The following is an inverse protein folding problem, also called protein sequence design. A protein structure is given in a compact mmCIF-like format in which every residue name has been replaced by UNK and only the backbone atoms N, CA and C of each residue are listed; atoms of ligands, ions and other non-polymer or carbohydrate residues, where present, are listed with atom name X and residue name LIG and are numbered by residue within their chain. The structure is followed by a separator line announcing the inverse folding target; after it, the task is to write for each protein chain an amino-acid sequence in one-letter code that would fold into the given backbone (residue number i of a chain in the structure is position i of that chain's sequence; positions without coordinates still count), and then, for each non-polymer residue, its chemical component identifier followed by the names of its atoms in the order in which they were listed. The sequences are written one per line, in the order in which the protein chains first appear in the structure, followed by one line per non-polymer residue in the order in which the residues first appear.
data_IF_825975403657
#
_entry.id   IF_825975403657
#
_cell.length_a   1.000
_cell.length_b   1.000
_cell.length_c   1.000
_cell.angle_alpha   90.00
_cell.angle_beta   90.00
_cell.angle_gamma   90.00
#
_symmetry.space_group_name_H-M   'P 1'
#
loop_
_entity.id
_entity.type
_entity.pdbx_description
1 polymer ?
#
# COMPACT_ATOMS: atom_id res chain seq x y z
N UNK A 1 10.66 10.70 16.12
CA UNK A 1 9.74 8.99 16.23
C UNK A 1 11.03 8.40 15.18
N UNK A 2 11.75 7.06 15.41
CA UNK A 2 12.77 6.34 14.45
C UNK A 2 12.38 5.98 13.44
N UNK A 3 13.11 6.12 12.24
CA UNK A 3 12.45 6.00 10.58
C UNK A 3 12.61 4.42 10.41
N UNK A 4 11.33 4.07 10.10
CA UNK A 4 11.19 2.86 9.10
C UNK A 4 11.24 2.90 8.21
N UNK A 5 11.39 3.63 7.09
CA UNK A 5 11.33 4.21 6.13
C UNK A 5 12.55 5.39 5.71
N UNK A 6 13.13 5.68 4.86
CA UNK A 6 14.32 7.00 4.22
C UNK A 6 14.60 6.94 3.22
N UNK A 7 13.78 8.14 2.35
CA UNK A 7 13.83 8.35 0.96
C UNK A 7 14.45 9.41 0.75
N UNK A 8 15.90 9.30 0.10
CA UNK A 8 16.66 10.53 -0.16
C UNK A 8 16.79 10.96 -1.94
N UNK A 9 16.83 12.02 -2.54
CA UNK A 9 16.95 12.35 -3.69
C UNK A 9 16.38 11.17 -5.00
N UNK A 10 15.01 10.74 -4.94
CA UNK A 10 14.54 9.31 -5.89
C UNK A 10 14.29 10.15 -6.36
N UNK A 11 14.49 9.26 -8.06
CA UNK A 11 14.32 9.91 -9.65
C UNK A 11 14.03 8.74 -10.13
N UNK A 12 12.84 8.64 -11.13
CA UNK A 12 12.75 7.34 -11.35
C UNK A 12 12.19 7.40 -12.88
N UNK A 13 12.12 6.53 -13.76
CA UNK A 13 12.42 7.39 -15.28
C UNK A 13 11.77 5.56 -15.85
N UNK A 14 10.49 5.79 -16.64
CA UNK A 14 10.04 4.90 -17.92
C UNK A 14 10.64 5.70 -19.17
N UNK A 15 10.94 4.53 -19.53
CA UNK A 15 11.45 4.10 -21.18
C UNK A 15 9.63 4.20 -21.96
N UNK A 16 9.26 5.07 -22.70
CA UNK A 16 8.23 4.78 -23.84
C UNK A 16 8.73 4.46 -24.86
N UNK A 17 7.89 3.20 -25.47
CA UNK A 17 7.79 2.71 -26.86
C UNK A 17 8.91 2.22 -26.91
N UNK A 18 9.06 0.37 -26.90
CA UNK A 18 9.37 -0.04 -27.89
C UNK A 18 9.20 -0.54 -29.16
N UNK A 19 9.34 -0.09 -30.16
CA UNK A 19 9.74 -0.14 -31.95
C UNK A 19 11.10 -0.36 -32.06
N UNK A 20 10.80 -1.52 -32.97
CA UNK A 20 12.22 -1.98 -33.52
C UNK A 20 13.48 -0.62 -34.09
N UNK A 21 12.63 0.16 -34.51
CA UNK A 21 12.89 1.32 -34.95
C UNK A 21 12.89 2.91 -34.62
N UNK A 22 12.54 2.65 -33.04
CA UNK A 22 12.06 4.19 -32.90
C UNK A 22 13.04 4.02 -31.07
N UNK A 23 14.16 4.81 -31.15
CA UNK A 23 14.78 4.81 -29.58
C UNK A 23 13.48 5.84 -28.49
N UNK A 24 13.17 4.67 -27.87
CA UNK A 24 11.90 4.98 -26.80
C UNK A 24 12.47 6.39 -26.02
N UNK A 25 11.58 7.02 -25.79
CA UNK A 25 11.24 8.51 -25.29
C UNK A 25 11.37 7.88 -23.61
N UNK A 26 12.41 8.65 -22.97
CA UNK A 26 12.64 8.43 -21.69
C UNK A 26 11.64 9.53 -20.74
N UNK A 27 10.83 9.23 -20.33
CA UNK A 27 10.14 10.08 -19.05
C UNK A 27 10.27 10.06 -17.71
N UNK A 28 11.11 11.15 -17.06
CA UNK A 28 10.96 11.16 -15.42
C UNK A 28 9.56 11.09 -15.01
N UNK A 29 9.16 10.41 -14.00
CA UNK A 29 8.21 9.88 -13.41
C UNK A 29 8.40 10.77 -11.55
N UNK A 30 9.39 10.34 -11.42
CA UNK A 30 10.12 10.60 -9.84
C UNK A 30 11.39 11.98 -9.92
N UNK A 31 10.84 12.70 -9.34
CA UNK A 31 11.48 14.20 -9.42
C UNK A 31 12.39 14.41 -7.86
N UNK A 32 13.27 13.83 -7.65
CA UNK A 32 13.89 14.24 -6.50
C UNK A 32 13.11 13.88 -4.91
N UNK A 33 12.60 13.02 -5.08
CA UNK A 33 11.62 12.44 -3.88
C UNK A 33 12.32 12.41 -3.08
N UNK A 34 11.95 13.18 -1.58
CA UNK A 34 12.43 13.13 -0.42
C UNK A 34 11.48 12.55 0.85
N UNK A 35 11.39 11.50 1.29
CA UNK A 35 10.15 10.98 2.39
C UNK A 35 11.04 10.59 3.58
N UNK A 36 10.15 10.19 4.42
CA UNK A 36 10.38 9.54 5.83
C UNK A 36 9.21 9.14 6.45
N UNK A 37 9.10 7.82 7.01
CA UNK A 37 8.17 7.47 7.44
C UNK A 37 8.56 6.91 8.95
N UNK A 38 8.02 7.35 9.75
CA UNK A 38 8.73 6.55 11.26
C UNK A 38 7.66 5.51 11.36
N UNK A 39 8.16 4.61 12.42
CA UNK A 39 8.05 3.08 13.24
C UNK A 39 6.71 3.91 14.20
N UNK A 40 5.60 2.96 13.32
CA UNK A 40 3.93 2.61 13.66
C UNK A 40 3.35 4.17 13.19
N UNK A 41 3.63 4.47 12.15
CA UNK A 41 3.67 5.84 11.63
C UNK A 41 2.05 5.50 10.79
N UNK A 42 1.05 6.29 10.19
CA UNK A 42 0.52 5.94 8.78
C UNK A 42 0.16 7.59 8.14
N UNK A 43 1.33 7.05 6.85
CA UNK A 43 1.78 8.26 6.33
C UNK A 43 0.79 8.43 4.95
N UNK A 44 0.01 9.38 5.01
CA UNK A 44 -1.05 9.39 3.70
C UNK A 44 -0.43 9.82 2.24
N UNK A 45 -0.84 9.79 1.41
CA UNK A 45 0.26 9.99 0.10
C UNK A 45 -1.11 10.00 -1.01
N UNK A 46 -1.08 11.09 -1.23
CA UNK A 46 -2.37 12.23 -2.07
C UNK A 46 -2.04 12.65 -3.14
N UNK A 47 -2.19 13.00 -3.98
CA UNK A 47 -2.80 13.75 -5.69
C UNK A 47 -2.98 13.13 -6.86
N UNK A 48 -3.44 13.91 -7.49
CA UNK A 48 -4.35 13.50 -8.84
C UNK A 48 -3.72 11.88 -9.56
N UNK A 49 -4.99 11.27 -10.25
CA UNK A 49 -3.83 10.54 -11.28
C UNK A 49 -2.43 10.45 -12.21
N UNK A 50 -1.37 9.95 -11.86
CA UNK A 50 -0.45 10.06 -12.80
C UNK A 50 0.31 11.05 -12.13
N UNK A 51 0.06 11.15 -10.93
CA UNK A 51 1.08 12.27 -9.93
C UNK A 51 2.60 11.48 -10.01
N UNK A 52 2.98 9.93 -9.83
CA UNK A 52 3.55 9.33 -9.64
C UNK A 52 3.65 8.18 -8.35
N UNK A 53 2.29 8.70 -7.64
CA UNK A 53 2.43 7.80 -6.59
C UNK A 53 2.77 5.98 -6.14
N UNK A 54 1.98 5.17 -7.23
CA UNK A 54 2.12 4.25 -8.07
C UNK A 54 3.45 4.13 -8.03
N UNK A 55 4.41 4.73 -8.71
CA UNK A 55 5.23 4.64 -9.18
C UNK A 55 6.49 4.60 -7.74
N UNK A 56 6.04 5.47 -6.79
CA UNK A 56 7.03 5.73 -5.63
C UNK A 56 6.59 4.42 -4.71
N UNK A 57 5.39 3.99 -4.21
CA UNK A 57 4.96 2.91 -4.18
C UNK A 57 6.22 1.20 -4.78
N UNK A 58 6.03 1.15 -6.03
CA UNK A 58 6.84 -0.16 -6.86
C UNK A 58 8.36 0.49 -6.36
N UNK A 59 9.01 1.38 -6.28
CA UNK A 59 10.50 2.23 -6.02
C UNK A 59 10.59 1.39 -4.63
N UNK A 60 10.26 1.65 -3.90
CA UNK A 60 9.97 1.64 -2.34
C UNK A 60 9.82 -0.30 -2.25
N UNK A 61 9.72 -0.91 -3.40
CA UNK A 61 9.92 -2.78 -3.34
C UNK A 61 10.86 -2.74 -4.46
N UNK A 62 11.25 -2.05 -4.49
CA UNK A 62 12.48 -2.60 -5.81
C UNK A 62 11.52 -2.98 -6.41
N UNK A 63 10.86 -2.85 -7.52
CA UNK A 63 9.50 -3.72 -8.68
C UNK A 63 10.31 -2.31 -9.49
N UNK A 64 10.85 -1.21 -9.66
CA UNK A 64 11.25 -0.39 -10.71
C UNK A 64 12.49 0.12 -10.58
N UNK A 65 13.42 0.35 -11.77
CA UNK A 65 14.04 1.07 -11.90
C UNK A 65 14.38 2.29 -11.29
N UNK A 66 15.20 2.98 -10.55
CA UNK A 66 15.51 4.04 -9.94
C UNK A 66 17.08 4.77 -9.46
N UNK A 67 17.13 6.01 -9.58
CA UNK A 67 17.91 6.67 -8.82
C UNK A 67 17.73 7.41 -7.39
N UNK A 68 19.17 7.30 -6.54
CA UNK A 68 18.69 8.10 -5.10
C UNK A 68 19.12 6.68 -4.46
N UNK A 69 18.63 7.39 -3.21
CA UNK A 69 18.52 6.30 -1.59
C UNK A 69 17.26 6.01 -1.00
N UNK A 70 16.67 4.31 -1.19
CA UNK A 70 16.22 3.96 -0.38
C UNK A 70 16.56 3.30 0.80
N UNK A 71 16.27 3.81 1.94
CA UNK A 71 16.99 3.16 2.81
C UNK A 71 15.35 2.37 3.96
N UNK A 72 15.95 0.85 4.30
CA UNK A 72 14.58 0.56 4.70
C UNK A 72 15.19 0.19 6.01
N UNK A 73 14.60 0.51 7.56
CA UNK A 73 15.36 -0.16 8.90
C UNK A 73 13.88 -1.00 9.40
N UNK A 74 13.56 -2.03 8.33
CA UNK A 74 12.92 -3.09 8.27
C UNK A 74 12.71 -4.00 7.06
N UNK A 75 12.44 -5.18 7.67
CA UNK A 75 12.56 -6.49 6.34
C UNK A 75 11.23 -6.41 5.90
N UNK A 76 11.57 -6.69 4.23
CA UNK A 76 9.86 -7.23 3.94
C UNK A 76 8.83 -6.01 3.77
N UNK A 77 8.78 -4.89 2.98
CA UNK A 77 7.86 -4.20 2.94
C UNK A 77 6.87 -4.98 2.23
N UNK A 78 5.35 -4.84 3.03
CA UNK A 78 4.33 -6.02 1.85
C UNK A 78 3.64 -4.78 0.74
N UNK A 79 2.95 -5.16 0.12
CA UNK A 79 1.91 -4.49 -0.28
C UNK A 79 0.89 -4.73 -0.51
N UNK A 80 -0.29 -4.23 -0.54
CA UNK A 80 -1.77 -4.39 -0.77
C UNK A 80 -2.37 -3.38 -2.07
N UNK A 81 -2.86 -4.17 -3.48
CA UNK A 81 -2.81 -3.76 -4.04
C UNK A 81 -4.29 -3.09 -4.45
N UNK A 82 -4.45 -2.17 -5.29
CA UNK A 82 -5.98 -1.95 -5.53
C UNK A 82 -6.99 -2.87 -6.33
N UNK A 83 -6.50 -3.86 -7.24
CA UNK A 83 -7.59 -4.47 -6.97
C UNK A 83 -6.93 -5.91 -6.31
N UNK A 84 -7.70 -6.32 -5.89
CA UNK A 84 -7.61 -8.08 -5.15
C UNK A 84 -8.12 -9.61 -6.40
N UNK A 85 -8.61 -8.48 -7.42
CA UNK A 85 -9.04 -10.12 -8.01
C UNK A 85 -7.95 -9.95 -9.18
N UNK A 86 -7.03 -9.13 -8.88
CA UNK A 86 -6.15 -9.77 -10.36
C UNK A 86 -4.59 -9.96 -9.48
N UNK A 87 -4.29 -10.06 -7.73
CA UNK A 87 -3.58 -10.16 -7.16
C UNK A 87 -3.32 -11.59 -6.67
N UNK A 88 -5.07 -11.93 -6.45
CA UNK A 88 -5.00 -13.58 -5.88
C UNK A 88 -5.27 -14.36 -7.17
N UNK A 89 -4.60 -15.74 -6.91
CA UNK A 89 -4.54 -16.75 -7.86
C UNK A 89 -5.52 -17.78 -7.36
N UNK A 90 -6.32 -17.57 -9.20
CA UNK A 90 -7.53 -17.81 -9.06
C UNK A 90 -7.48 -19.56 -9.00
N UNK A 91 -6.59 -19.95 -9.46
CA UNK A 91 -6.66 -21.87 -9.18
C UNK A 91 -6.51 -21.65 -7.91
N UNK A 92 -5.85 -21.23 -6.72
CA UNK A 92 -5.65 -21.65 -5.79
C UNK A 92 -6.70 -21.63 -4.20
N UNK A 93 -6.63 -22.38 -3.43
CA UNK A 93 -8.01 -22.19 -2.49
C UNK A 93 -7.07 -20.98 -1.43
N UNK A 94 -8.26 -20.03 -0.89
CA UNK A 94 -7.85 -19.12 -0.03
C UNK A 94 -6.13 -19.28 1.37
N UNK A 95 -6.32 -20.38 1.64
CA UNK A 95 -5.69 -21.34 2.45
C UNK A 95 -4.57 -21.21 2.07
N UNK A 96 -4.00 -21.40 0.49
CA UNK A 96 -2.95 -21.89 -0.34
C UNK A 96 -2.26 -20.68 -1.00
N UNK A 97 -3.10 -19.59 -0.88
CA UNK A 97 -2.83 -18.09 -1.57
C UNK A 97 -2.30 -17.65 0.14
N UNK A 98 -2.50 -17.68 1.21
CA UNK A 98 -2.63 -16.56 2.29
C UNK A 98 -1.02 -17.78 2.81
N UNK A 99 -0.89 -19.09 2.87
CA UNK A 99 0.55 -19.73 2.75
C UNK A 99 1.26 -18.86 1.99
N UNK A 100 1.50 -18.96 0.35
CA UNK A 100 2.14 -18.85 -0.16
C UNK A 100 3.70 -17.84 0.31
N UNK A 101 3.69 -16.72 0.47
CA UNK A 101 4.73 -15.91 1.32
C UNK A 101 5.44 -16.63 2.02
N UNK A 102 4.90 -17.82 3.23
CA UNK A 102 5.32 -18.46 4.08
C UNK A 102 6.67 -20.18 3.13
N UNK A 103 5.79 -20.19 2.71
CA UNK A 103 6.38 -21.45 1.42
C UNK A 103 7.65 -20.27 0.47
N UNK A 104 7.79 -19.29 0.73
CA UNK A 104 8.71 -18.28 -0.29
C UNK A 104 9.99 -18.23 0.58
N UNK A 105 9.30 -18.28 1.81
CA UNK A 105 10.60 -17.47 2.70
C UNK A 105 11.10 -18.87 3.92
N UNK A 106 10.38 -20.02 3.46
CA UNK A 106 11.15 -21.22 3.97
C UNK A 106 11.31 -21.22 5.48
N UNK A 107 11.26 -20.57 6.25
CA UNK A 107 11.32 -20.62 7.26
C UNK A 107 10.82 -21.80 8.67
N UNK A 108 9.58 -22.21 8.08
CA UNK A 108 8.14 -22.68 9.05
C UNK A 108 8.04 -24.53 8.23
N UNK A 109 7.85 -25.17 9.41
CA UNK A 109 7.13 -26.42 8.64
C UNK A 109 6.34 -26.44 7.65
N UNK A 110 5.67 -27.08 7.89
CA UNK A 110 4.22 -27.27 7.67
C UNK A 110 3.03 -26.99 8.38
N UNK A 111 3.28 -28.13 9.21
CA UNK A 111 2.33 -27.32 10.72
C UNK A 111 2.22 -26.36 11.24
N UNK A 112 3.57 -25.70 11.72
CA UNK A 112 3.66 -23.79 11.73
C UNK A 112 2.79 -23.08 10.71
N UNK A 113 2.99 -23.32 9.51
CA UNK A 113 2.62 -22.86 8.47
C UNK A 113 0.60 -22.66 8.37
N UNK A 114 0.34 -24.25 8.61
CA UNK A 114 -1.08 -24.29 8.57
C UNK A 114 -1.71 -23.50 9.72
N UNK A 115 -1.05 -23.31 11.04
CA UNK A 115 -1.49 -22.55 12.20
C UNK A 115 -1.68 -21.10 12.07
N UNK A 116 -0.49 -20.28 11.57
CA UNK A 116 -0.37 -19.18 11.17
C UNK A 116 -1.40 -18.46 10.04
N UNK A 117 -1.58 -19.33 9.35
CA UNK A 117 -2.71 -19.35 8.35
C UNK A 117 -3.98 -19.10 8.72
N UNK A 118 -4.28 -19.94 9.58
CA UNK A 118 -5.41 -20.67 10.42
C UNK A 118 -5.85 -18.65 10.99
N UNK A 119 -4.85 -18.56 11.91
CA UNK A 119 -4.52 -17.45 12.85
C UNK A 119 -4.87 -16.09 11.86
N UNK A 120 -4.00 -15.91 10.67
CA UNK A 120 -4.63 -14.49 10.15
C UNK A 120 -5.67 -14.50 9.48
N UNK A 121 -6.47 -15.94 9.06
CA UNK A 121 -7.45 -15.82 8.05
C UNK A 121 -8.51 -15.68 9.13
N UNK A 122 -8.54 -15.74 10.60
CA UNK A 122 -8.98 -15.48 11.49
C UNK A 122 -9.09 -14.41 11.60
N UNK A 123 -8.09 -13.45 11.66
CA UNK A 123 -7.57 -11.89 12.70
C UNK A 123 -8.03 -11.29 11.55
N UNK A 124 -8.36 -11.86 10.37
CA UNK A 124 -8.83 -10.23 8.89
C UNK A 124 -10.83 -11.19 9.35
N UNK A 125 -11.12 -11.63 9.90
CA UNK A 125 -13.14 -12.17 9.87
C UNK A 125 -12.99 -12.91 9.27
N UNK A 126 -12.26 -13.37 8.14
CA UNK A 126 -12.45 -15.32 7.70
C UNK A 126 -12.29 -16.52 8.60
N UNK A 127 -13.07 -17.30 8.62
CA UNK A 127 -13.71 -18.20 9.47
C UNK A 127 -12.94 -19.44 8.72
N UNK A 128 -13.13 -20.39 9.29
CA UNK A 128 -12.67 -22.41 8.49
C UNK A 128 -13.74 -22.49 7.07
N UNK A 129 -14.36 -21.94 6.96
CA UNK A 129 -15.82 -21.97 5.89
C UNK A 129 -15.11 -21.67 4.42
N UNK A 130 -14.37 -20.67 4.72
CA UNK A 130 -13.69 -20.24 3.17
C UNK A 130 -12.18 -20.48 3.02
N UNK A 131 -11.61 -21.51 4.12
CA UNK A 131 -10.32 -22.14 3.80
C UNK A 131 -9.51 -22.53 2.48
N UNK A 132 -10.89 -23.56 1.78
CA UNK A 132 -11.05 -24.17 0.88
C UNK A 132 -11.70 -23.12 -0.69
N UNK A 133 -12.36 -22.28 0.02
CA UNK A 133 -13.09 -21.40 -1.31
C UNK A 133 -11.58 -21.12 -2.31
N UNK A 134 -12.47 -20.87 -2.83
CA UNK A 134 -11.52 -19.84 -4.34
C UNK A 134 -12.01 -18.56 -4.54
N UNK A 135 -10.76 -17.92 -4.93
CA UNK A 135 -11.11 -16.22 -4.85
C UNK A 135 -12.72 -15.97 -5.52
N UNK A 136 -12.98 -16.31 -6.65
CA UNK A 136 -14.20 -16.51 -7.09
C UNK A 136 -15.44 -16.38 -6.80
N UNK A 137 -15.52 -17.09 -5.23
CA UNK A 137 -16.33 -17.69 -4.84
C UNK A 137 -16.45 -16.51 -3.46
N UNK A 138 -15.76 -15.87 -3.33
CA UNK A 138 -15.69 -14.46 -2.46
C UNK A 138 -16.32 -13.38 -2.73
N UNK A 139 -17.31 -12.31 -2.01
CA UNK A 139 -17.36 -10.77 -1.85
C UNK A 139 -16.14 -10.43 -2.36
N UNK A 140 -16.06 -8.87 -2.54
CA UNK A 140 -15.29 -7.81 -2.76
C UNK A 140 -14.30 -7.56 -1.95
N UNK A 141 -15.14 -7.12 -0.84
CA UNK A 141 -14.44 -7.16 0.33
C UNK A 141 -13.84 -8.50 1.31
N UNK A 142 -14.46 -9.56 1.35
CA UNK A 142 -13.96 -11.11 1.20
C UNK A 142 -12.53 -11.09 0.26
N UNK A 143 -12.24 -10.93 -0.57
CA UNK A 143 -11.16 -10.74 -1.66
C UNK A 143 -10.13 -9.76 -0.92
N UNK A 144 -10.73 -8.46 -0.74
CA UNK A 144 -9.79 -7.78 0.07
C UNK A 144 -9.08 -7.88 1.63
N UNK A 145 -10.09 -8.68 2.01
CA UNK A 145 -9.27 -9.69 3.58
C UNK A 145 -8.24 -10.50 3.34
N UNK A 146 -8.37 -11.41 2.03
CA UNK A 146 -7.33 -12.29 1.72
C UNK A 146 -5.94 -11.60 1.22
N UNK A 147 -6.63 -10.48 0.69
CA UNK A 147 -5.13 -9.53 0.15
C UNK A 147 -4.53 -9.03 1.56
N UNK A 148 -5.05 -8.25 2.22
CA UNK A 148 -4.23 -8.22 3.31
C UNK A 148 -3.75 -8.97 4.13
N UNK A 149 -4.37 -10.71 4.06
CA UNK A 149 -3.96 -11.20 5.07
C UNK A 149 -2.63 -11.90 4.62
N UNK A 150 -2.60 -11.86 3.35
CA UNK A 150 -1.51 -12.59 2.54
C UNK A 150 -0.14 -11.75 2.73
N UNK A 151 -0.27 -10.50 2.64
CA UNK A 151 0.81 -9.17 2.73
C UNK A 151 0.78 -9.37 4.10
N UNK A 152 -0.18 -9.67 5.28
CA UNK A 152 0.26 -9.31 6.91
C UNK A 152 0.96 -10.75 7.13
N UNK A 153 0.75 -11.94 6.67
CA UNK A 153 1.13 -13.33 7.20
C UNK A 153 2.53 -13.29 7.35
N UNK A 154 3.60 -12.79 6.74
CA UNK A 154 5.12 -12.43 6.85
C UNK A 154 5.54 -11.85 8.10
N UNK A 155 4.90 -10.97 8.70
CA UNK A 155 4.97 -9.82 10.10
C UNK A 155 5.78 -8.75 9.44
N UNK A 156 4.91 -8.31 8.30
CA UNK A 156 6.09 -6.89 8.16
C UNK A 156 6.12 -5.80 8.96
N UNK A 157 6.87 -4.80 8.82
CA UNK A 157 6.60 -3.66 9.64
C UNK A 157 6.25 -2.31 8.89
N UNK A 158 6.07 -2.66 7.93
CA UNK A 158 6.02 -1.35 7.00
C UNK A 158 4.93 -1.92 5.73
N UNK A 159 3.41 -1.47 5.41
CA UNK A 159 2.89 -1.91 4.38
C UNK A 159 2.59 -0.60 3.57
N UNK A 160 2.44 -0.97 2.12
CA UNK A 160 1.78 0.14 1.32
C UNK A 160 0.55 -0.50 0.51
N UNK A 161 -0.15 0.48 0.82
CA UNK A 161 -2.13 0.57 0.91
C UNK A 161 -2.40 1.51 -0.22
N UNK A 162 -2.08 0.79 -1.52
CA UNK A 162 -2.30 1.54 -3.18
C UNK A 162 -3.49 0.82 -3.17
N UNK A 163 -4.27 2.62 -3.14
CA UNK A 163 -6.14 1.95 -3.27
C UNK A 163 -6.85 0.87 -2.54
N UNK A 164 -6.56 0.60 -1.72
CA UNK A 164 -6.58 -0.77 -1.34
C UNK A 164 -8.27 -0.73 -1.07
N UNK A 165 -8.80 0.16 -0.44
CA UNK A 165 -10.87 0.91 -0.34
C UNK A 165 -10.91 1.32 -1.59
N UNK A 166 -10.68 1.43 -2.61
CA UNK A 166 -11.24 2.78 -3.47
C UNK A 166 -12.24 1.71 -4.15
N UNK A 167 -12.41 0.45 -4.60
CA UNK A 167 -13.17 -0.84 -5.30
C UNK A 167 -14.14 -0.87 -4.37
N UNK A 168 -14.27 -0.69 -2.98
CA UNK A 168 -15.28 -0.95 -2.46
C UNK A 168 -16.82 -0.04 -2.58
N UNK A 169 -17.54 -0.63 -1.79
CA UNK A 169 -18.88 0.27 -1.21
C UNK A 169 -18.65 0.78 0.60
N UNK A 170 -19.12 2.05 0.62
CA UNK A 170 -18.45 2.62 1.66
C UNK A 170 -18.19 2.00 2.98
N UNK A 171 -19.61 1.28 3.21
CA UNK A 171 -19.86 -0.22 4.32
C UNK A 171 -18.65 -1.24 4.61
N UNK A 172 -18.74 -1.30 3.46
CA UNK A 172 -17.13 -1.98 3.36
C UNK A 172 -16.08 -1.57 3.57
N UNK A 173 -15.67 -0.31 2.57
CA UNK A 173 -14.49 0.41 3.17
C UNK A 173 -14.43 0.84 4.53
N UNK A 174 -15.29 1.02 5.29
CA UNK A 174 -15.15 1.27 6.55
C UNK A 174 -14.81 0.15 7.39
N UNK A 175 -15.57 -1.09 7.00
CA UNK A 175 -14.90 -2.17 7.75
C UNK A 175 -13.58 -2.59 7.47
N UNK A 176 -13.21 -2.07 6.18
CA UNK A 176 -12.10 -2.33 6.14
C UNK A 176 -10.48 -1.76 6.31
N UNK A 177 -11.25 -0.31 6.34
CA UNK A 177 -10.47 0.57 7.09
C UNK A 177 -10.16 0.29 8.95
N UNK A 178 -11.11 0.05 9.95
CA UNK A 178 -11.26 -0.64 11.16
C UNK A 178 -10.50 -1.72 11.13
N UNK A 179 -10.80 -2.81 10.40
CA UNK A 179 -9.46 -3.79 10.16
C UNK A 179 -7.46 -3.62 10.14
N UNK A 180 -7.71 -2.87 8.94
CA UNK A 180 -6.40 -2.43 8.63
C UNK A 180 -5.66 -1.07 10.52
N UNK A 181 -6.31 -0.41 11.27
CA UNK A 181 -6.23 -0.20 12.13
C UNK A 181 -6.28 -0.81 13.25
N UNK A 182 -7.13 -1.85 13.27
CA UNK A 182 -6.44 -2.64 14.30
C UNK A 182 -5.58 -3.78 14.01
N UNK A 183 -5.58 -4.13 13.11
CA UNK A 183 -4.11 -4.69 12.29
C UNK A 183 -2.97 -4.02 13.22
N UNK A 184 -2.66 -2.95 12.50
CA UNK A 184 -1.77 -1.88 12.82
C UNK A 184 -1.08 -1.85 14.30
N UNK A 185 -2.09 -1.62 15.29
CA UNK A 185 -2.12 -1.90 16.84
C UNK A 185 -1.47 -3.09 17.24
N UNK A 186 -2.24 -4.60 16.45
CA UNK A 186 -1.75 -5.72 17.18
C UNK A 186 -0.33 -6.29 16.51
N UNK A 187 -0.08 -5.72 15.76
CA UNK A 187 1.39 -6.19 14.99
C UNK A 187 2.61 -4.75 14.70
N UNK A 188 2.31 -3.50 15.41
CA UNK A 188 3.07 -3.03 15.69
C UNK A 188 3.70 -2.34 14.03
N UNK A 189 2.64 -2.07 13.35
CA UNK A 189 2.85 -1.77 12.02
C UNK A 189 2.61 -0.43 11.39
N UNK A 190 3.48 0.36 10.60
CA UNK A 190 3.86 1.27 9.78
C UNK A 190 2.69 1.28 8.95
N UNK A 191 2.01 2.24 7.86
CA UNK A 191 1.56 2.47 6.73
C UNK A 191 1.85 3.68 6.10
N UNK A 192 2.05 2.91 4.52
CA UNK A 192 2.14 4.08 3.13
C UNK A 192 0.91 4.42 2.89
N UNK A 193 -0.27 4.91 3.08
CA UNK A 193 -1.62 4.85 2.48
C UNK A 193 -1.73 5.74 1.81
N UNK A 194 -1.93 5.04 0.14
CA UNK A 194 -2.14 5.68 -1.09
C UNK A 194 -3.65 5.91 -1.24
N UNK A 195 -4.27 6.82 -1.44
CA UNK A 195 -5.60 7.23 -1.97
C UNK A 195 -5.98 8.66 -2.53
N UNK A 196 -6.91 8.36 -3.65
CA UNK A 196 -7.55 9.54 -3.86
C UNK A 196 -9.02 10.03 -3.14
N UNK A 197 -9.06 9.21 -2.35
CA UNK A 197 -10.37 10.01 -1.35
C UNK A 197 -9.49 10.46 -0.16
N UNK A 198 -9.99 11.26 -0.15
CA UNK A 198 -9.04 12.67 0.98
C UNK A 198 -9.93 12.38 2.72
N UNK A 199 -11.22 11.87 2.51
CA UNK A 199 -11.91 11.26 3.90
C UNK A 199 -11.24 10.18 3.99
N UNK A 200 -10.69 9.63 3.57
CA UNK A 200 -10.41 8.06 4.21
C UNK A 200 -8.71 8.38 4.69
N UNK A 201 -7.97 9.20 4.03
CA UNK A 201 -6.98 9.71 4.34
C UNK A 201 -7.12 10.68 5.81
N UNK A 202 -7.70 11.63 6.10
CA UNK A 202 -7.98 12.69 7.21
C UNK A 202 -8.63 11.08 7.84
N UNK A 203 -9.22 10.31 7.91
CA UNK A 203 -9.50 9.33 9.71
C UNK A 203 -8.78 8.58 9.55
N UNK A 204 -7.31 8.61 8.59
CA UNK A 204 -6.69 6.73 9.04
C UNK A 204 -5.23 7.40 9.27
N UNK A 205 -4.29 8.38 8.48
CA UNK A 205 -3.56 9.22 9.02
C UNK A 205 -2.77 9.89 9.82
N UNK A 206 -1.66 9.89 10.28
CA UNK A 206 -0.98 10.48 10.94
C UNK A 206 -0.25 12.00 10.43
N UNK A 207 -0.13 11.78 9.27
CA UNK A 207 0.57 12.86 8.20
C UNK A 207 0.58 12.43 6.99
N UNK A 208 0.06 13.85 5.88
CA UNK A 208 -0.28 13.51 4.65
C UNK A 208 1.12 14.60 3.90
N UNK A 209 1.50 13.69 2.82
CA UNK A 209 2.66 13.94 1.82
C UNK A 209 1.84 14.13 0.34
N UNK A 210 1.54 15.73 -0.09
CA UNK A 210 0.99 15.76 -1.33
C UNK A 210 1.79 15.55 -2.88
N UNK A 211 1.82 15.09 -3.55
CA UNK A 211 2.16 14.90 -4.80
C UNK A 211 1.89 15.24 -5.81
N UNK A 212 2.28 16.21 -6.96
CA UNK A 212 2.11 16.96 -7.73
C UNK A 212 3.20 16.14 -8.96
N UNK A 213 3.06 15.65 -9.92
CA UNK A 213 4.06 15.87 -11.20
C UNK A 213 5.60 14.94 -11.04
N UNK A 214 4.80 14.01 -9.95
CA UNK A 214 6.84 13.73 -9.07
C UNK A 214 7.03 14.28 -8.71
N UNK A 215 6.79 15.40 -7.62
CA UNK A 215 7.31 15.76 -6.92
C UNK A 215 6.43 15.88 -5.13
N UNK A 216 7.26 16.07 -4.73
CA UNK A 216 6.61 16.27 -3.29
C UNK A 216 6.21 17.60 -2.88
N UNK A 217 5.11 18.29 -3.13
CA UNK A 217 5.02 19.38 -3.14
C UNK A 217 4.63 20.62 -1.94
N UNK A 218 3.95 18.96 -0.86
CA UNK A 218 3.53 20.15 0.49
C UNK A 218 3.75 18.67 1.06
N UNK A 219 3.92 18.93 2.67
CA UNK A 219 3.93 17.42 3.64
C UNK A 219 3.29 18.72 5.33
N UNK A 220 2.59 17.63 5.52
CA UNK A 220 2.43 18.11 7.07
C UNK A 220 1.36 16.62 7.46
N UNK A 221 0.68 17.71 9.34
CA UNK A 221 0.07 16.53 9.99
C UNK A 221 -1.49 16.69 9.48
N UNK A 222 -1.96 15.41 9.50
CA UNK A 222 -3.38 15.78 8.33
C UNK A 222 -4.11 17.30 8.71
N UNK A 223 -4.23 17.30 10.09
CA UNK A 223 -4.89 18.97 10.48
C UNK A 223 -4.31 19.95 9.56
N UNK A 224 -2.80 20.17 8.85
CA UNK A 224 -2.13 21.22 8.57
C UNK A 224 -2.70 21.12 7.46
N UNK A 225 -2.56 19.84 6.58
CA UNK A 225 -3.03 19.76 5.25
C UNK A 225 -4.24 20.11 4.87
N UNK A 226 -5.42 19.60 5.46
CA UNK A 226 -6.64 20.25 5.77
C UNK A 226 -7.39 21.80 5.97
N UNK A 227 -6.69 22.06 6.84
CA UNK A 227 -7.20 23.11 7.73
C UNK A 227 -6.57 24.48 7.37
N UNK A 228 -5.27 24.23 6.90
CA UNK A 228 -4.38 25.12 6.65
C UNK A 228 -3.83 24.92 5.22
N UNK A 229 -3.79 24.72 4.09
CA UNK A 229 -3.14 24.32 3.20
C UNK A 229 -2.12 25.35 2.45
N UNK A 230 -0.92 25.07 2.29
CA UNK A 230 -0.15 26.06 1.86
C UNK A 230 0.18 26.64 0.20
N UNK A 231 0.37 24.99 -0.38
CA UNK A 231 0.85 24.98 -1.67
C UNK A 231 -0.71 25.20 -2.69
N UNK A 232 -0.37 25.77 -3.76
CA UNK A 232 -1.96 26.16 -4.55
C UNK A 232 -2.38 24.49 -4.96
N UNK A 233 -1.65 24.14 -5.37
CA UNK A 233 -2.45 22.59 -5.68
C UNK A 233 -3.35 21.70 -4.77
N UNK A 234 -2.37 21.92 -3.69
CA UNK A 234 -3.38 21.05 -2.02
C UNK A 234 -4.75 21.62 -1.89
N UNK A 235 -4.34 23.52 -2.11
CA UNK A 235 -6.38 23.96 -2.25
C UNK A 235 -6.82 23.69 -3.27
N UNK A 236 -6.24 23.46 -4.47
CA UNK A 236 -7.34 22.73 -5.77
C UNK A 236 -7.36 21.37 -5.55
N UNK A 237 -6.81 20.74 -4.89
CA UNK A 237 -7.07 19.24 -4.45
C UNK A 237 -8.06 19.02 -3.84
N UNK A 238 -8.17 19.85 -2.16
CA UNK A 238 -8.85 19.68 -1.31
C UNK A 238 -10.08 20.44 -1.68
N UNK A 239 -10.24 21.40 -2.48
CA UNK A 239 -11.35 21.95 -2.83
C UNK A 239 -12.38 21.49 -4.04
N UNK A 240 -11.55 20.41 -5.03
CA UNK A 240 -12.48 19.29 -5.88
C UNK A 240 -12.66 18.59 -5.13
N UNK A 241 -12.37 17.67 -3.85
CA UNK A 241 -13.03 16.53 -3.08
C UNK A 241 -14.19 16.96 -2.33
N UNK A 242 -14.47 18.77 -2.15
CA UNK A 242 -16.07 18.93 -1.54
C UNK A 242 -17.14 18.79 -2.63
#
# INVERSE_FOLDING_TARGET
MEPILEIRGLNSFYRQGHSAFSRGKTVQVLRDVNVTIGQGEVLGLVGESGSGKSTLAKSILGMTEYQGQIIHHSRRPQMVFQDPYSSLNPAFSIRRIVEEPLRIYGKHTPAQRKQRVEEMLQAVGLGPEFYDRKPAQLSGGQRQRVSIATAMIVRPRLVILDEAVSALDVTIQDQILDLLMQLRREFDLSYLFISHDLNVIYQCCDRVIVMEKGQIVEENTVDGIFDHPVHPYTKQLLQAAQ
#
